data_IF_151667335353
#
_entry.id   IF_151667335353
#
_cell.length_a   1.000
_cell.length_b   1.000
_cell.length_c   1.000
_cell.angle_alpha   90.00
_cell.angle_beta   90.00
_cell.angle_gamma   90.00
#
_symmetry.space_group_name_H-M   'P 1'
#
loop_
_entity.id
_entity.type
_entity.pdbx_description
1 polymer ?
#
# COMPACT_ATOMS: atom_id res chain seq x y z
N UNK A 1 7.35 -23.09 -17.41
CA UNK A 1 7.08 -22.66 -16.65
C UNK A 1 5.53 -21.85 -16.28
N UNK A 2 4.96 -21.61 -15.81
CA UNK A 2 3.77 -20.46 -15.63
C UNK A 2 4.49 -19.97 -14.27
N UNK A 3 4.19 -18.41 -14.57
CA UNK A 3 4.35 -17.63 -13.29
C UNK A 3 3.55 -17.19 -12.96
N UNK A 4 3.12 -17.23 -11.71
CA UNK A 4 1.83 -17.23 -10.50
C UNK A 4 2.02 -15.70 -10.39
N UNK A 5 0.90 -14.59 -10.35
CA UNK A 5 0.84 -13.45 -10.08
C UNK A 5 1.12 -13.80 -8.59
N UNK A 6 1.54 -12.58 -7.84
CA UNK A 6 1.61 -12.59 -6.31
C UNK A 6 0.82 -11.10 -5.91
N UNK A 7 -0.21 -11.65 -4.67
CA UNK A 7 -0.64 -10.55 -4.79
C UNK A 7 0.17 -9.14 -4.10
N UNK A 8 -0.02 -8.13 -3.92
CA UNK A 8 1.14 -7.20 -3.66
C UNK A 8 0.15 -5.84 -3.44
N UNK A 9 0.64 -4.92 -2.70
CA UNK A 9 0.34 -3.18 -1.99
C UNK A 9 1.20 -2.47 -2.07
N UNK A 10 0.57 -1.12 -2.64
CA UNK A 10 0.98 -0.18 -2.45
C UNK A 10 0.69 1.11 -2.41
N UNK A 11 1.28 2.04 -1.13
CA UNK A 11 0.35 2.99 -0.80
C UNK A 11 0.72 4.45 -1.02
N UNK A 12 -0.52 5.09 -1.59
CA UNK A 12 0.15 7.14 -1.65
C UNK A 12 -0.07 7.32 -0.43
N UNK A 13 0.78 7.94 0.22
CA UNK A 13 0.57 9.22 1.59
C UNK A 13 0.72 10.13 0.88
N UNK A 14 -0.74 11.19 1.30
CA UNK A 14 -1.03 12.40 0.15
C UNK A 14 -0.90 13.37 1.72
N UNK A 15 -0.36 14.33 1.12
CA UNK A 15 -1.08 15.82 2.34
C UNK A 15 -1.24 16.85 1.02
N UNK A 16 -1.95 17.78 1.83
CA UNK A 16 -2.09 19.51 1.12
C UNK A 16 -1.19 19.84 1.24
N UNK A 17 -0.86 21.02 0.26
CA UNK A 17 0.24 21.89 -0.10
C UNK A 17 -0.14 23.30 0.88
N UNK A 18 0.95 23.76 1.41
CA UNK A 18 0.25 24.63 2.53
C UNK A 18 0.28 26.10 1.32
N UNK A 19 0.30 25.90 0.41
CA UNK A 19 -0.62 27.22 -0.32
C UNK A 19 -2.05 26.80 -0.84
N UNK A 20 -2.87 25.54 -0.09
CA UNK A 20 -3.93 24.81 -0.54
C UNK A 20 -3.99 24.98 -2.29
N UNK A 21 -3.21 24.67 -3.01
CA UNK A 21 -3.29 24.50 -4.46
C UNK A 21 -1.88 23.15 -4.80
N UNK A 22 -3.07 22.03 -5.34
CA UNK A 22 -2.63 21.22 -5.41
C UNK A 22 -1.97 20.07 -3.64
N UNK A 23 -1.31 18.99 -4.28
CA UNK A 23 -0.85 17.92 -3.31
C UNK A 23 0.18 17.69 -3.40
N UNK A 24 0.97 16.83 -2.05
CA UNK A 24 2.14 16.30 -2.38
C UNK A 24 2.04 14.57 -2.11
N UNK A 25 2.94 14.09 -2.57
CA UNK A 25 2.54 12.53 -2.56
C UNK A 25 3.84 11.89 -2.08
N UNK A 26 4.24 11.29 -0.67
CA UNK A 26 4.80 10.68 -0.44
C UNK A 26 5.65 9.56 -1.37
N UNK A 27 7.03 9.80 -1.88
CA UNK A 27 8.10 8.82 -2.74
C UNK A 27 9.16 8.24 -2.30
N UNK A 28 9.60 6.82 -2.22
CA UNK A 28 10.99 6.51 -1.94
C UNK A 28 11.63 6.25 -3.56
N UNK A 29 13.11 6.70 -3.51
CA UNK A 29 13.92 6.14 -4.40
C UNK A 29 14.45 5.03 -4.04
N UNK A 30 14.46 4.01 -5.08
CA UNK A 30 14.93 2.59 -5.22
C UNK A 30 16.71 2.90 -5.16
N UNK A 31 17.44 2.23 -4.00
CA UNK A 31 18.48 2.00 -4.26
C UNK A 31 19.12 0.84 -5.29
N UNK A 32 20.14 1.32 -5.68
CA UNK A 32 20.72 1.49 -7.54
C UNK A 32 21.16 -0.25 -7.71
N UNK A 33 20.96 -1.18 -6.33
CA UNK A 33 21.45 -2.38 -6.24
C UNK A 33 20.23 -3.49 -6.21
N UNK A 34 18.89 -2.38 -6.53
CA UNK A 34 17.57 -3.12 -6.66
C UNK A 34 17.82 -4.13 -7.93
N UNK A 35 17.19 -5.82 -7.70
CA UNK A 35 17.30 -6.60 -9.03
C UNK A 35 16.51 -6.08 -9.99
N UNK A 36 15.30 -5.46 -9.49
CA UNK A 36 13.98 -4.73 -10.40
C UNK A 36 14.02 -3.49 -10.40
N UNK A 37 13.91 -2.54 -11.53
CA UNK A 37 13.97 -1.18 -11.57
C UNK A 37 14.69 -0.56 -10.51
N UNK A 38 16.25 -0.48 -10.83
CA UNK A 38 16.95 0.55 -9.89
C UNK A 38 16.83 2.17 -10.49
N UNK A 39 16.85 3.25 -9.29
CA UNK A 39 17.11 4.21 -9.76
C UNK A 39 15.51 5.20 -9.99
N UNK A 40 14.47 4.82 -9.87
CA UNK A 40 13.31 5.29 -9.69
C UNK A 40 12.97 5.81 -8.63
N UNK A 41 11.84 6.58 -8.92
CA UNK A 41 10.92 6.82 -7.90
C UNK A 41 9.80 6.23 -7.50
N UNK A 42 9.17 5.33 -6.50
CA UNK A 42 8.16 4.69 -5.99
C UNK A 42 7.16 4.94 -4.71
N UNK A 43 6.32 4.38 -5.08
CA UNK A 43 5.79 4.21 -3.81
C UNK A 43 6.05 3.19 -2.81
N UNK A 44 5.97 3.70 -1.77
CA UNK A 44 5.93 2.22 -0.51
C UNK A 44 5.03 1.30 -0.95
N UNK A 45 5.84 -0.03 -0.94
CA UNK A 45 5.07 -1.06 -1.44
C UNK A 45 5.31 -2.31 -1.31
N UNK A 46 4.77 -3.64 -1.70
CA UNK A 46 5.77 -4.82 -1.50
C UNK A 46 4.13 -6.28 -1.16
N UNK A 47 4.88 -7.39 -1.26
CA UNK A 47 4.14 -8.36 -1.46
C UNK A 47 3.04 -8.39 -0.36
N UNK A 48 2.01 -8.76 -0.48
CA UNK A 48 0.90 -9.35 1.15
C UNK A 48 1.55 -10.38 1.27
N UNK A 49 1.63 -10.77 2.52
CA UNK A 49 1.70 -11.83 3.50
C UNK A 49 1.38 -12.67 4.37
N UNK A 50 0.99 -13.79 5.27
CA UNK A 50 -0.03 -14.09 5.80
C UNK A 50 -0.38 -13.06 7.19
N UNK A 51 0.84 -12.92 7.55
CA UNK A 51 0.99 -12.22 8.96
C UNK A 51 -0.22 -10.97 8.21
N UNK A 52 0.38 -10.09 7.34
CA UNK A 52 -1.01 -8.84 6.97
C UNK A 52 -2.19 -9.38 6.92
N UNK A 53 -2.51 -10.82 6.71
CA UNK A 53 -4.09 -11.36 6.73
C UNK A 53 -4.50 -11.26 8.24
N UNK A 54 -3.90 -11.64 9.20
CA UNK A 54 -3.75 -11.75 10.80
C UNK A 54 -3.73 -10.48 10.97
N UNK A 55 -3.24 -9.69 11.29
CA UNK A 55 -3.31 -8.16 11.24
C UNK A 55 -4.62 -7.57 10.83
N UNK A 56 -5.53 -7.52 9.73
CA UNK A 56 -6.19 -6.93 9.71
C UNK A 56 -7.57 -7.31 10.19
N UNK A 57 -7.23 -8.36 10.87
CA UNK A 57 -8.33 -8.80 11.55
C UNK A 57 -8.26 -8.64 12.55
N UNK A 58 -7.21 -7.98 13.46
CA UNK A 58 -7.04 -7.81 14.37
C UNK A 58 -7.92 -6.38 14.49
N UNK A 59 -8.35 -5.93 15.76
CA UNK A 59 -9.12 -5.07 15.85
C UNK A 59 -8.49 -4.10 16.55
N UNK A 60 -8.25 -2.67 15.57
CA UNK A 60 -8.13 -1.56 15.97
C UNK A 60 -6.62 -1.18 14.80
N UNK A 61 -6.15 -2.37 13.72
CA UNK A 61 -5.69 -2.42 12.81
C UNK A 61 -6.21 -1.46 11.48
N UNK A 62 -6.87 -2.13 11.32
CA UNK A 62 -7.63 -1.85 10.01
C UNK A 62 -9.61 -1.72 10.46
N UNK A 63 -9.87 -0.31 10.45
CA UNK A 63 -11.47 0.01 10.41
C UNK A 63 -12.03 -0.68 8.90
N UNK A 64 -13.15 -1.30 8.94
CA UNK A 64 -13.90 -1.56 7.60
C UNK A 64 -14.52 -0.06 6.69
N UNK A 65 -14.42 -0.23 5.60
CA UNK A 65 -15.05 1.36 4.85
C UNK A 65 -16.13 0.59 4.59
N UNK A 66 -17.15 1.46 4.89
CA UNK A 66 -18.34 1.29 4.35
C UNK A 66 -18.15 1.39 2.43
N UNK A 67 -19.12 0.21 1.85
CA UNK A 67 -19.21 0.77 0.56
C UNK A 67 -19.66 1.82 -0.19
N UNK A 68 -18.83 2.59 -0.65
CA UNK A 68 -18.96 3.26 -1.79
C UNK A 68 -18.59 3.68 -3.03
N UNK A 69 -19.03 4.26 -3.97
CA UNK A 69 -19.32 4.64 -5.66
C UNK A 69 -17.62 4.84 -5.73
N UNK A 70 -16.84 5.07 -4.93
CA UNK A 70 -15.37 5.17 -5.31
C UNK A 70 -14.40 3.64 -5.00
N UNK A 71 -15.31 2.92 -4.80
CA UNK A 71 -14.43 1.76 -4.64
C UNK A 71 -16.06 0.39 -4.92
N UNK A 72 -16.21 0.47 -6.56
CA UNK A 72 -17.01 -0.34 -7.26
C UNK A 72 -17.00 -1.90 -6.77
N UNK A 73 -15.84 -2.41 -6.77
CA UNK A 73 -15.09 -3.42 -6.61
C UNK A 73 -15.03 -4.21 -5.22
N UNK A 74 -14.66 -3.33 -4.30
CA UNK A 74 -15.02 -3.51 -2.83
C UNK A 74 -13.42 -3.92 -2.13
N UNK A 75 -12.57 -3.43 -3.07
CA UNK A 75 -10.82 -3.50 -2.50
C UNK A 75 -10.53 -2.45 -1.65
N UNK A 76 -11.62 -2.05 -0.40
CA UNK A 76 -11.41 -1.55 0.27
C UNK A 76 -11.75 -2.76 1.89
N UNK A 77 -12.63 -3.88 1.08
CA UNK A 77 -13.01 -4.50 1.90
C UNK A 77 -11.86 -5.12 2.54
N UNK A 78 -12.48 -5.55 3.82
CA UNK A 78 -11.00 -6.76 5.32
C UNK A 78 -11.21 -8.20 4.56
N UNK A 79 -9.84 -8.57 4.54
CA UNK A 79 -9.94 -10.05 4.59
C UNK A 79 -8.50 -10.63 3.68
N UNK A 80 -8.10 -9.27 2.72
CA UNK A 80 -6.91 -9.67 1.85
C UNK A 80 -5.89 -9.67 2.16
N UNK A 81 -5.46 -9.02 3.96
CA UNK A 81 -4.29 -8.54 3.87
C UNK A 81 -3.88 -7.16 3.56
N UNK A 82 -4.26 -6.73 2.38
CA UNK A 82 -3.64 -5.54 1.31
C UNK A 82 -3.40 -4.05 2.32
N UNK A 83 -4.69 -3.80 3.09
CA UNK A 83 -4.28 -3.21 3.88
C UNK A 83 -3.42 -2.80 4.81
N UNK A 84 -3.27 -4.07 5.91
CA UNK A 84 -2.58 -4.09 6.60
C UNK A 84 -0.84 -4.37 6.38
N UNK A 85 -0.77 -4.79 5.04
CA UNK A 85 0.39 -4.81 3.75
C UNK A 85 0.53 -3.25 3.93
N UNK A 86 -0.38 -2.47 3.47
CA UNK A 86 0.05 -0.80 2.92
C UNK A 86 0.36 -0.40 3.94
N UNK A 87 -0.09 -0.43 5.33
CA UNK A 87 0.68 0.25 6.19
C UNK A 87 1.94 -0.24 6.72
N UNK A 88 2.36 -1.74 7.04
CA UNK A 88 3.69 -2.41 7.21
C UNK A 88 5.03 -1.91 6.10
N UNK A 89 4.27 -1.95 4.91
CA UNK A 89 5.70 -1.38 4.00
C UNK A 89 5.43 0.35 4.11
N UNK A 90 4.75 1.16 4.82
CA UNK A 90 5.07 2.50 4.97
C UNK A 90 5.83 2.69 5.99
N UNK A 91 5.88 1.94 7.20
CA UNK A 91 6.40 1.90 7.98
C UNK A 91 7.75 1.63 7.72
N UNK A 92 8.38 0.11 7.05
CA UNK A 92 9.15 -0.57 6.43
C UNK A 92 10.01 0.92 5.65
N UNK A 93 9.81 1.35 4.95
CA UNK A 93 10.10 2.19 3.47
C UNK A 93 10.54 3.62 4.08
N UNK A 94 9.42 3.98 4.80
CA UNK A 94 9.24 5.32 4.95
C UNK A 94 10.25 6.28 5.64
#
# INVERSE_FOLDING_TARGET
MSTQPRLASAVMLLRDMASRQGIEVFMVRRVIQSDFMPDVFVFPGGSVSADDRAAEQAKQVCTPVAPARADPEGRTILGSGTRAAAIRELFEEA
#
